data_IF_590174876006
#
_entry.id   IF_590174876006
#
_cell.length_a   1.000
_cell.length_b   1.000
_cell.length_c   1.000
_cell.angle_alpha   90.00
_cell.angle_beta   90.00
_cell.angle_gamma   90.00
#
_symmetry.space_group_name_H-M   'P 1'
#
loop_
_entity.id
_entity.type
_entity.pdbx_description
1 polymer ?
#
# COMPACT_ATOMS: atom_id res chain seq x y z
N UNK A 1 38.04 -21.02 0.41
CA UNK A 1 37.68 -19.54 -0.70
C UNK A 1 36.32 -20.05 -0.77
N UNK A 2 35.63 -20.77 -1.59
CA UNK A 2 34.35 -20.78 -2.15
C UNK A 2 33.12 -19.88 -0.77
N UNK A 3 33.41 -20.48 0.44
CA UNK A 3 32.64 -19.92 1.59
C UNK A 3 32.75 -18.67 2.08
N UNK A 4 33.97 -17.97 1.48
CA UNK A 4 34.17 -16.09 1.67
C UNK A 4 33.35 -15.93 0.57
N UNK A 5 33.06 -16.04 -0.59
CA UNK A 5 32.69 -15.54 -1.83
C UNK A 5 31.33 -15.93 -1.72
N UNK A 6 30.33 -16.80 -1.10
CA UNK A 6 28.93 -17.19 -0.59
C UNK A 6 28.59 -16.65 0.17
N UNK A 7 29.44 -16.13 1.45
CA UNK A 7 29.34 -14.58 2.12
C UNK A 7 29.17 -13.17 1.70
N UNK A 8 29.98 -13.12 0.75
CA UNK A 8 29.87 -12.04 0.01
C UNK A 8 29.12 -11.71 -0.41
N UNK A 9 28.47 -13.16 -2.00
CA UNK A 9 26.92 -12.69 -2.24
C UNK A 9 25.73 -12.39 -1.54
N UNK A 10 25.95 -13.49 -0.14
CA UNK A 10 24.77 -13.22 0.49
C UNK A 10 24.38 -11.84 1.28
N UNK A 11 26.02 -11.32 1.88
CA UNK A 11 25.69 -9.46 1.85
C UNK A 11 25.53 -8.72 1.10
N UNK A 12 25.71 -8.99 -0.20
CA UNK A 12 25.30 -8.08 -1.67
C UNK A 12 23.94 -8.03 -2.08
N UNK A 13 23.04 -9.43 -1.52
CA UNK A 13 22.03 -9.94 -2.35
C UNK A 13 20.78 -8.83 -1.53
N UNK A 14 21.04 -9.00 0.52
CA UNK A 14 20.79 -8.46 1.36
C UNK A 14 20.52 -7.13 1.55
N UNK A 15 21.84 -6.41 0.72
CA UNK A 15 21.64 -5.16 0.56
C UNK A 15 20.81 -4.53 -0.72
N UNK A 16 21.00 -5.31 -1.40
CA UNK A 16 20.45 -5.08 -2.64
C UNK A 16 18.91 -5.30 -2.37
N UNK A 17 18.40 -6.13 -1.93
CA UNK A 17 17.07 -6.39 -1.40
C UNK A 17 16.35 -5.33 -0.29
N UNK A 18 17.24 -4.20 0.25
CA UNK A 18 16.83 -3.52 1.46
C UNK A 18 16.79 -2.07 0.23
N UNK A 19 17.80 -1.74 -0.67
CA UNK A 19 17.56 -0.97 -1.73
C UNK A 19 16.46 -0.76 -2.41
N UNK A 20 16.06 -2.30 -3.08
CA UNK A 20 14.82 -2.55 -3.44
C UNK A 20 13.46 -2.10 -2.44
N UNK A 21 13.69 -2.30 -1.65
CA UNK A 21 12.60 -2.39 -0.55
C UNK A 21 12.35 -0.87 0.18
N UNK A 22 13.27 0.19 -0.29
CA UNK A 22 13.26 1.14 0.35
C UNK A 22 12.62 1.93 -0.92
N UNK A 23 13.35 1.51 -2.32
CA UNK A 23 12.80 2.24 -3.33
C UNK A 23 11.42 1.93 -3.90
N UNK A 24 11.21 0.64 -3.44
CA UNK A 24 9.44 0.81 -3.38
C UNK A 24 8.79 1.70 -2.28
N UNK A 25 9.32 1.21 -1.54
CA UNK A 25 8.04 2.41 -0.05
C UNK A 25 8.42 3.57 -1.05
N UNK A 26 9.23 4.07 -1.34
CA UNK A 26 9.64 5.75 -1.80
C UNK A 26 8.57 5.93 -3.24
N UNK A 27 8.44 4.76 -4.06
CA UNK A 27 7.46 5.15 -5.09
C UNK A 27 6.50 5.35 -4.73
N UNK A 28 5.71 3.99 -3.68
CA UNK A 28 4.58 3.75 -3.25
C UNK A 28 4.32 5.63 -2.58
N UNK A 29 5.09 6.46 -1.76
CA UNK A 29 5.14 7.85 -0.97
C UNK A 29 4.62 8.21 -2.24
N UNK A 30 5.40 8.18 -3.40
CA UNK A 30 5.65 9.68 -4.37
C UNK A 30 4.03 9.79 -5.11
N UNK A 31 3.29 8.80 -4.56
CA UNK A 31 1.40 9.28 -4.75
C UNK A 31 1.43 7.74 -6.38
N UNK A 32 1.72 7.12 -6.28
CA UNK A 32 2.15 5.96 -8.04
C UNK A 32 0.71 5.29 -7.10
N UNK A 33 0.24 4.82 -5.98
CA UNK A 33 -0.64 4.25 -5.68
C UNK A 33 -1.71 4.94 -5.23
N UNK A 34 -1.67 6.24 -4.31
CA UNK A 34 -2.38 6.91 -4.31
C UNK A 34 -3.27 7.82 -5.10
N UNK A 35 -2.56 8.24 -6.83
CA UNK A 35 -2.96 8.34 -7.94
C UNK A 35 -3.77 7.03 -8.10
N UNK A 36 -3.04 5.92 -8.26
CA UNK A 36 -4.14 4.98 -8.73
C UNK A 36 -5.38 4.80 -8.44
N UNK A 37 -5.59 4.97 -7.03
CA UNK A 37 -6.54 5.04 -5.92
C UNK A 37 -7.54 5.87 -5.63
N UNK A 38 -7.10 7.20 -6.52
CA UNK A 38 -7.84 7.98 -7.25
C UNK A 38 -9.00 7.61 -8.25
N UNK A 39 -8.16 6.74 -8.62
CA UNK A 39 -8.84 6.23 -10.61
C UNK A 39 -9.85 5.34 -10.22
N UNK A 40 -9.16 4.68 -9.31
CA UNK A 40 -10.33 3.13 -8.75
C UNK A 40 -10.45 3.15 -7.33
N UNK A 41 -11.87 4.16 -6.81
CA UNK A 41 -11.91 3.84 -5.81
C UNK A 41 -12.82 2.44 -5.69
N UNK A 42 -12.32 1.03 -5.44
CA UNK A 42 -13.48 0.04 -5.34
C UNK A 42 -15.04 0.20 -4.52
N UNK A 43 -15.73 -0.71 -5.17
CA UNK A 43 -17.24 -0.70 -4.20
C UNK A 43 -17.02 -1.53 -3.11
N UNK A 44 -15.60 -2.06 -2.85
CA UNK A 44 -15.92 -3.41 -1.41
C UNK A 44 -14.93 -2.26 -0.31
N UNK A 45 -15.02 -2.09 0.60
CA UNK A 45 -14.16 -1.47 1.63
C UNK A 45 -13.15 -2.67 2.49
N UNK A 46 -13.15 -3.83 2.13
CA UNK A 46 -12.28 -4.70 2.73
C UNK A 46 -10.91 -5.36 1.32
N UNK A 47 -11.51 -4.80 0.61
CA UNK A 47 -10.00 -4.78 -0.90
C UNK A 47 -8.81 -4.86 0.22
N UNK A 48 -8.19 -5.59 -0.68
CA UNK A 48 -6.56 -5.28 -0.19
C UNK A 48 -6.00 -4.05 -0.46
N UNK A 49 -6.19 -3.11 -1.46
CA UNK A 49 -5.44 -2.01 -1.99
C UNK A 49 -5.90 -0.93 -0.35
N UNK A 50 -6.94 -1.17 0.23
CA UNK A 50 -7.66 -0.63 1.38
C UNK A 50 -6.89 -1.11 2.91
N UNK A 51 -5.79 -1.81 2.70
CA UNK A 51 -5.51 -2.39 3.80
C UNK A 51 -4.38 -1.22 3.94
N UNK A 52 -3.49 -1.35 5.40
CA UNK A 52 -2.78 -1.09 5.91
C UNK A 52 -1.10 -0.98 5.28
N UNK A 53 -0.21 -0.59 4.45
CA UNK A 53 0.72 -1.47 4.20
C UNK A 53 1.82 -0.92 5.05
N UNK A 54 2.36 -2.18 6.12
CA UNK A 54 3.07 -1.49 7.41
C UNK A 54 4.73 -0.96 6.23
N UNK A 55 5.06 -1.93 5.64
CA UNK A 55 6.32 -1.35 5.06
C UNK A 55 6.35 -0.19 4.65
N UNK A 56 5.38 0.05 3.58
CA UNK A 56 5.23 1.26 2.96
C UNK A 56 5.23 2.25 4.46
N UNK A 57 4.76 2.44 5.59
CA UNK A 57 4.58 3.36 6.39
C UNK A 57 5.92 3.51 7.49
N UNK A 58 7.08 2.29 7.37
CA UNK A 58 7.94 2.13 8.22
C UNK A 58 9.53 3.61 7.35
N UNK A 59 9.37 3.50 5.91
CA UNK A 59 9.72 5.13 5.55
C UNK A 59 9.39 6.10 5.25
N UNK A 60 8.38 6.47 6.14
CA UNK A 60 7.18 7.41 6.45
C UNK A 60 7.65 8.43 7.83
N UNK A 61 8.19 9.74 7.75
CA UNK A 61 7.76 10.48 8.89
C UNK A 61 6.58 10.28 9.57
N UNK A 62 6.33 10.88 10.56
CA UNK A 62 4.77 10.88 11.38
C UNK A 62 3.98 12.05 10.76
N UNK A 63 3.86 13.36 10.38
CA UNK A 63 3.22 13.88 9.19
C UNK A 63 2.69 13.24 8.12
N UNK A 64 3.90 12.30 7.49
CA UNK A 64 3.58 11.37 6.39
C UNK A 64 2.43 10.34 6.73
N UNK A 65 2.89 9.98 8.12
CA UNK A 65 1.88 8.42 8.56
C UNK A 65 0.48 9.13 8.91
N UNK A 66 0.78 10.19 9.21
CA UNK A 66 -1.14 10.74 9.64
C UNK A 66 -1.69 10.89 8.22
N UNK A 67 -0.57 11.47 7.17
CA UNK A 67 -1.76 11.93 5.69
C UNK A 67 -2.06 10.55 5.08
N UNK A 68 -1.00 9.57 5.15
CA UNK A 68 -1.21 7.92 4.73
C UNK A 68 -2.65 7.61 5.38
N UNK A 69 -2.55 7.62 6.72
CA UNK A 69 -3.98 7.00 7.41
C UNK A 69 -5.18 7.61 7.21
N UNK A 70 -5.26 9.17 7.01
CA UNK A 70 -6.24 9.93 6.48
C UNK A 70 -6.72 9.57 5.68
N UNK A 71 -5.85 9.64 4.59
CA UNK A 71 -6.60 9.14 3.18
C UNK A 71 -6.87 7.72 3.18
N UNK A 72 -6.49 6.68 3.69
CA UNK A 72 -6.98 5.48 3.68
C UNK A 72 -8.24 5.23 3.91
N UNK A 73 -8.54 5.91 5.34
CA UNK A 73 -9.89 6.05 5.98
C UNK A 73 -10.74 6.76 5.20
N UNK A 74 -10.58 7.92 4.47
CA UNK A 74 -11.59 8.38 3.45
C UNK A 74 -11.70 7.52 2.77
N UNK A 75 -10.88 6.79 2.12
CA UNK A 75 -11.49 6.19 0.88
C UNK A 75 -12.04 4.91 0.98
N UNK A 76 -12.12 4.25 2.37
CA UNK A 76 -12.62 2.99 3.23
C UNK A 76 -14.09 3.38 3.17
N UNK A 77 -14.25 4.29 3.92
CA UNK A 77 -15.31 5.52 3.55
C UNK A 77 -16.23 5.17 2.54
N UNK A 78 -15.75 5.86 1.67
CA UNK A 78 -16.31 6.20 0.13
C UNK A 78 -16.47 4.50 -0.30
N UNK A 79 -15.70 3.45 0.12
CA UNK A 79 -15.94 2.36 -0.36
C UNK A 79 -17.33 1.73 -0.22
N UNK A 80 -17.26 1.98 1.68
CA UNK A 80 -18.73 1.39 2.43
C UNK A 80 -19.68 2.07 2.28
N UNK A 81 -20.09 3.05 1.75
CA UNK A 81 -21.07 3.96 1.07
C UNK A 81 -21.48 3.56 0.01
N UNK A 82 -20.52 2.97 -1.06
CA UNK A 82 -20.57 2.49 -2.31
C UNK A 82 -21.11 1.30 -2.25
N UNK A 83 -20.87 -0.14 -1.38
CA UNK A 83 -20.97 -1.20 -1.27
C UNK A 83 -22.30 -1.14 -0.01
N UNK A 84 -22.93 -0.15 0.94
CA UNK A 84 -24.24 -0.06 0.71
C UNK A 84 -25.59 0.23 0.06
N UNK A 85 -25.03 1.45 -0.75
CA UNK A 85 -25.95 1.69 -2.33
C UNK A 85 -25.66 0.24 -2.82
N UNK A 86 -25.00 -0.48 -3.35
CA UNK A 86 -25.10 -2.04 -4.00
C UNK A 86 -25.97 -2.45 -3.23
N UNK A 87 -26.03 -2.57 -2.22
CA UNK A 87 -26.72 -3.84 -1.11
C UNK A 87 -28.19 -3.31 -0.80
N UNK A 88 -28.66 -1.99 -1.38
CA UNK A 88 -29.98 -1.27 -1.14
C UNK A 88 -30.58 -1.38 -2.01
N UNK A 89 -29.76 -2.01 -3.26
CA UNK A 89 -31.18 -1.63 -4.52
C UNK A 89 -32.18 -2.78 -4.15
N UNK A 90 -33.22 -2.80 -4.46
CA UNK A 90 -34.44 -4.12 -4.40
C UNK A 90 -34.12 -4.45 -5.54
N UNK A 91 -34.14 -6.10 -5.19
CA UNK A 91 -34.16 -6.91 -6.84
C UNK A 91 -35.33 -6.69 -7.64
N UNK A 92 -35.54 -5.79 -8.17
CA UNK A 92 -36.73 -5.90 -9.17
C UNK A 92 -36.63 -6.64 -10.24
N UNK A 93 -36.98 -8.07 -10.14
CA UNK A 93 -37.67 -8.52 -11.41
C UNK A 93 -38.65 -9.52 -10.99
#
# INVERSE_FOLDING_TARGET
MAKNIQNILLMLKFELAEKIFYLKARLWHNGFLMWWGKLYIRDNEFHPSLRINVSAMLVMNPKQKQRYISDLLRRRGIAHQRSLQTNKAPANH
#
